data_IF_769312101691
#
_entry.id   IF_769312101691
#
_cell.length_a   1.000
_cell.length_b   1.000
_cell.length_c   1.000
_cell.angle_alpha   90.00
_cell.angle_beta   90.00
_cell.angle_gamma   90.00
#
_symmetry.space_group_name_H-M   'P 1'
#
loop_
_entity.id
_entity.type
_entity.pdbx_description
1 polymer ?
#
# COMPACT_ATOMS: atom_id res chain seq x y z
N UNK A 1 -5.72 -9.80 19.40
CA UNK A 1 -6.68 -9.49 18.38
C UNK A 1 -5.67 -9.75 17.04
N UNK A 2 -5.32 -10.87 16.49
CA UNK A 2 -4.85 -11.43 15.22
C UNK A 2 -5.12 -10.33 14.11
N UNK A 3 -4.41 -10.05 13.38
CA UNK A 3 -4.43 -9.17 11.99
C UNK A 3 -4.63 -10.60 10.80
N UNK A 4 -5.46 -11.04 10.04
CA UNK A 4 -5.83 -11.90 9.05
C UNK A 4 -4.63 -11.76 7.95
N UNK A 5 -3.84 -12.87 7.03
CA UNK A 5 -3.29 -12.33 5.92
C UNK A 5 -4.14 -11.73 4.75
N UNK A 6 -3.40 -11.07 4.16
CA UNK A 6 -3.33 -10.55 2.86
C UNK A 6 -4.40 -11.20 1.75
N UNK A 7 -5.15 -11.03 1.26
CA UNK A 7 -6.09 -12.07 0.39
C UNK A 7 -4.97 -12.64 -0.40
N UNK A 8 -5.37 -14.10 -0.97
CA UNK A 8 -4.07 -15.11 -1.51
C UNK A 8 -3.91 -14.31 -3.03
N UNK A 9 -5.12 -14.01 -3.50
CA UNK A 9 -5.08 -13.34 -4.99
C UNK A 9 -4.31 -12.53 -5.12
N UNK A 10 -3.55 -11.42 -3.74
CA UNK A 10 -2.36 -10.46 -3.40
C UNK A 10 -0.85 -11.21 -4.31
N UNK A 11 -1.11 -12.00 -4.35
CA UNK A 11 0.38 -12.50 -4.39
C UNK A 11 0.68 -12.63 -5.63
N UNK A 12 1.10 -12.63 -6.64
CA UNK A 12 1.73 -13.04 -7.98
C UNK A 12 2.66 -14.30 -7.78
N UNK A 13 1.97 -15.27 -8.84
CA UNK A 13 3.17 -16.76 -8.54
C UNK A 13 4.85 -15.94 -8.64
N UNK A 14 5.52 -16.98 -8.03
CA UNK A 14 7.04 -16.92 -7.84
C UNK A 14 7.68 -15.40 -7.94
N UNK A 15 7.34 -14.69 -6.65
CA UNK A 15 7.15 -13.55 -6.20
C UNK A 15 7.01 -13.52 -4.55
N UNK A 16 7.82 -12.91 -3.77
CA UNK A 16 7.54 -12.87 -2.39
C UNK A 16 7.23 -11.37 -1.74
N UNK A 17 6.26 -11.01 -1.01
CA UNK A 17 5.47 -10.08 -0.66
C UNK A 17 6.36 -9.31 0.01
N UNK A 18 6.73 -7.86 -0.10
CA UNK A 18 7.33 -7.22 0.50
C UNK A 18 6.03 -5.93 1.22
N UNK A 19 6.07 -6.51 2.68
CA UNK A 19 4.50 -5.18 3.31
C UNK A 19 5.30 -4.00 4.02
N UNK A 20 5.15 -3.20 3.38
CA UNK A 20 5.10 -1.91 4.07
C UNK A 20 4.41 -1.04 4.43
N UNK A 21 4.05 -0.88 5.91
CA UNK A 21 3.39 -0.25 6.82
C UNK A 21 2.86 1.45 5.80
N UNK A 22 2.13 1.95 5.60
CA UNK A 22 1.27 2.92 5.45
C UNK A 22 0.74 4.06 6.39
N UNK A 23 -0.16 3.33 6.97
CA UNK A 23 -0.78 4.60 7.77
C UNK A 23 -1.79 3.63 8.43
N UNK A 24 -2.35 4.45 9.56
CA UNK A 24 -3.61 3.59 10.63
C UNK A 24 -4.48 5.14 10.76
N UNK A 25 -5.81 4.95 11.02
CA UNK A 25 -6.50 5.72 11.54
C UNK A 25 -8.31 5.14 11.67
N UNK A 26 -8.94 6.21 12.08
CA UNK A 26 -10.30 5.90 12.55
C UNK A 26 -11.53 6.40 11.67
N UNK A 27 -12.13 5.63 11.08
CA UNK A 27 -13.30 5.86 10.23
C UNK A 27 -14.61 5.80 10.94
N UNK A 28 -14.76 7.80 11.41
CA UNK A 28 -15.91 7.92 12.47
C UNK A 28 -17.06 7.66 11.74
N UNK A 29 -17.65 7.79 10.40
CA UNK A 29 -18.80 6.72 9.89
C UNK A 29 -19.25 5.98 10.04
N UNK A 30 -18.38 5.38 9.97
CA UNK A 30 -18.55 3.38 10.18
C UNK A 30 -18.21 2.79 11.44
N UNK A 31 -17.93 3.70 12.02
CA UNK A 31 -17.03 3.21 13.96
C UNK A 31 -15.98 2.05 13.03
N UNK A 32 -14.82 2.78 12.36
CA UNK A 32 -13.82 1.03 12.26
C UNK A 32 -12.68 1.69 11.99
N UNK A 33 -11.77 1.11 12.39
CA UNK A 33 -10.29 1.20 12.46
C UNK A 33 -9.66 0.54 11.15
N UNK A 34 -8.63 1.86 10.30
CA UNK A 34 -8.93 1.46 9.03
C UNK A 34 -7.16 1.44 9.08
N UNK A 35 -6.33 0.46 8.20
CA UNK A 35 -4.90 0.16 8.27
C UNK A 35 -4.66 -0.02 6.79
N UNK A 36 -3.87 1.11 6.01
CA UNK A 36 -3.05 1.14 5.10
C UNK A 36 -1.78 0.34 4.92
N UNK A 37 -1.54 -0.33 4.08
CA UNK A 37 -0.06 -0.54 3.81
C UNK A 37 0.41 -0.79 2.40
N UNK A 38 0.94 -0.79 1.79
CA UNK A 38 1.57 -0.89 0.48
C UNK A 38 2.51 -2.33 0.42
N UNK A 39 2.16 -3.21 -0.69
CA UNK A 39 3.11 -4.50 -1.69
C UNK A 39 3.47 -4.08 -2.52
N UNK A 40 4.83 -4.57 -2.40
CA UNK A 40 5.48 -4.56 -3.44
C UNK A 40 6.37 -6.06 -3.39
N UNK A 41 6.86 -6.49 -4.86
CA UNK A 41 7.00 -7.39 -5.16
C UNK A 41 8.65 -7.94 -5.33
N UNK A 42 9.00 -8.88 -4.64
CA UNK A 42 10.85 -9.02 -5.22
C UNK A 42 10.73 -10.69 -5.79
N UNK A 43 11.39 -10.71 -6.87
CA UNK A 43 11.67 -11.98 -7.58
C UNK A 43 12.40 -13.12 -6.40
N UNK A 44 11.85 -14.64 -6.42
CA UNK A 44 12.17 -15.28 -5.75
C UNK A 44 13.26 -16.20 -5.67
N UNK A 45 14.00 -15.72 -6.65
CA UNK A 45 15.13 -17.04 -7.19
C UNK A 45 16.38 -15.84 -7.89
N UNK A 46 17.58 -16.45 -7.23
CA UNK A 46 18.81 -15.78 -7.80
C UNK A 46 19.12 -16.78 -9.38
N UNK A 47 17.96 -17.07 -10.10
CA UNK A 47 18.02 -17.95 -11.01
C UNK A 47 17.38 -17.26 -11.89
N UNK A 48 17.61 -16.63 -13.41
CA UNK A 48 16.57 -16.26 -14.45
C UNK A 48 16.00 -17.46 -14.91
N UNK A 49 15.15 -18.02 -14.60
CA UNK A 49 13.56 -18.94 -14.54
C UNK A 49 13.18 -18.25 -16.06
N UNK A 50 13.14 -18.41 -17.32
CA UNK A 50 12.83 -17.89 -18.53
C UNK A 50 11.39 -16.85 -18.49
N UNK A 51 11.43 -16.64 -17.18
CA UNK A 51 9.70 -15.72 -17.26
C UNK A 51 9.79 -14.23 -18.13
N UNK A 52 9.19 -14.09 -19.35
CA UNK A 52 8.62 -13.81 -20.31
C UNK A 52 8.75 -11.96 -19.67
N UNK A 53 9.59 -11.34 -19.95
CA UNK A 53 9.91 -9.52 -19.66
C UNK A 53 8.64 -8.73 -19.26
N UNK A 54 7.59 -9.58 -19.69
CA UNK A 54 6.01 -8.40 -19.40
C UNK A 54 5.55 -9.31 -17.44
N UNK A 55 6.00 -10.52 -17.61
CA UNK A 55 5.60 -11.33 -16.30
C UNK A 55 6.84 -10.86 -15.18
N UNK A 56 7.52 -9.82 -15.70
CA UNK A 56 9.07 -9.23 -15.10
C UNK A 56 8.42 -8.10 -13.90
N UNK A 57 7.51 -7.53 -14.38
CA UNK A 57 6.85 -6.29 -14.22
C UNK A 57 5.79 -5.99 -13.35
N UNK A 58 5.51 -6.08 -11.80
CA UNK A 58 4.23 -6.09 -11.39
C UNK A 58 4.33 -4.48 -10.23
N UNK A 59 3.13 -4.04 -11.05
CA UNK A 59 2.66 -2.46 -10.52
C UNK A 59 2.43 -3.09 -8.63
N UNK A 60 3.15 -2.13 -7.94
CA UNK A 60 3.12 -2.48 -6.35
C UNK A 60 1.27 -2.05 -6.29
N UNK A 61 0.69 -2.96 -4.95
CA UNK A 61 -0.13 -2.54 -4.43
C UNK A 61 -0.75 -2.24 -3.59
N UNK A 62 -2.07 -1.07 -3.21
CA UNK A 62 -2.41 -0.51 -1.75
C UNK A 62 -3.29 -1.59 -1.11
N UNK A 63 -3.26 -1.58 0.04
CA UNK A 63 -4.24 -2.68 0.45
C UNK A 63 -4.72 -1.40 1.76
N UNK A 64 -6.45 -2.03 2.21
CA UNK A 64 -6.87 -1.38 3.13
C UNK A 64 -7.61 -2.59 4.27
N UNK A 65 -6.95 -2.45 5.00
CA UNK A 65 -7.46 -3.61 6.36
C UNK A 65 -8.71 -2.55 7.04
N UNK A 66 -9.70 -3.20 7.42
CA UNK A 66 -11.22 -3.02 8.11
C UNK A 66 -10.73 -3.79 10.06
N UNK A 67 -10.90 -3.35 10.61
CA UNK A 67 -10.92 -3.96 11.83
C UNK A 67 -12.32 -4.42 11.97
N UNK A 68 -13.35 -3.87 11.66
CA UNK A 68 -15.11 -4.25 12.14
C UNK A 68 -15.05 -5.39 10.82
N UNK A 69 -14.89 -5.41 9.81
CA UNK A 69 -14.52 -6.85 9.00
C UNK A 69 -13.82 -7.02 9.56
N UNK A 70 -12.47 -7.57 9.88
CA UNK A 70 -11.40 -8.65 9.97
C UNK A 70 -10.93 -9.02 8.86
N UNK A 71 -10.65 -7.63 7.69
CA UNK A 71 -10.35 -8.29 6.24
C UNK A 71 -9.35 -7.37 5.63
N UNK A 72 -8.79 -7.61 4.44
CA UNK A 72 -8.36 -6.61 3.63
C UNK A 72 -9.00 -6.56 2.48
N UNK A 73 -9.11 -5.45 1.65
CA UNK A 73 -9.88 -4.89 0.61
C UNK A 73 -8.30 -4.43 -0.23
N UNK A 74 -7.90 -4.83 -1.64
CA UNK A 74 -7.05 -3.79 -2.38
C UNK A 74 -7.87 -2.81 -3.21
N UNK A 75 -6.89 -1.84 -3.09
CA UNK A 75 -7.37 -0.55 -3.37
C UNK A 75 -6.92 -0.65 -4.79
N UNK A 76 -8.16 0.08 -5.54
CA UNK A 76 -8.14 0.27 -6.92
C UNK A 76 -7.65 1.33 -7.63
N UNK A 77 -6.19 1.88 -7.13
CA UNK A 77 -6.02 3.56 -7.59
C UNK A 77 -4.41 3.26 -8.46
N UNK A 78 -4.57 4.02 -9.14
CA UNK A 78 -3.63 3.85 -10.27
C UNK A 78 -2.24 4.89 -9.11
N UNK A 79 -1.34 4.30 -9.52
CA UNK A 79 -0.07 4.32 -8.49
C UNK A 79 0.74 5.51 -8.63
N UNK A 80 0.55 5.83 -10.25
CA UNK A 80 0.82 7.04 -10.75
C UNK A 80 0.14 8.40 -9.93
N UNK A 81 -1.18 8.08 -9.69
CA UNK A 81 -1.58 9.02 -8.91
C UNK A 81 -1.50 9.46 -7.69
N UNK A 82 -1.06 7.93 -6.51
CA UNK A 82 -0.39 8.32 -5.95
C UNK A 82 0.87 8.43 -6.14
N UNK A 83 1.27 9.14 -6.54
CA UNK A 83 2.23 10.12 -6.48
C UNK A 83 3.98 9.54 -5.92
N UNK A 84 4.86 8.54 -6.93
CA UNK A 84 5.94 8.04 -6.37
C UNK A 84 6.06 8.08 -5.25
N UNK A 85 5.20 7.82 -4.10
CA UNK A 85 5.48 7.81 -2.74
C UNK A 85 6.59 6.81 -1.97
N UNK A 86 7.58 6.40 -3.08
CA UNK A 86 8.29 5.44 -2.74
C UNK A 86 9.37 6.62 -2.72
N UNK A 87 10.21 6.75 -1.63
CA UNK A 87 11.47 7.39 -1.60
C UNK A 87 11.85 6.51 0.07
N UNK A 88 12.81 5.87 0.11
CA UNK A 88 14.04 6.03 1.23
C UNK A 88 14.42 5.90 2.71
N UNK A 89 13.31 5.56 3.46
CA UNK A 89 13.69 5.51 4.58
C UNK A 89 12.64 3.79 4.84
N UNK A 90 13.46 2.50 5.26
CA UNK A 90 13.18 1.94 6.17
C UNK A 90 12.08 2.08 7.44
N UNK A 91 12.11 3.39 8.19
CA UNK A 91 12.17 3.95 9.35
C UNK A 91 10.91 4.79 9.87
N UNK A 92 10.93 6.01 8.51
CA UNK A 92 10.01 7.28 8.67
C UNK A 92 9.17 7.36 7.79
N UNK A 93 7.81 7.75 7.81
CA UNK A 93 6.60 8.23 7.29
C UNK A 93 5.34 7.49 7.36
N UNK A 94 4.85 6.88 8.62
CA UNK A 94 4.16 6.04 8.61
C UNK A 94 2.72 7.59 8.64
N UNK A 95 1.86 7.62 7.83
CA UNK A 95 1.09 8.95 7.17
C UNK A 95 0.28 8.97 8.58
N UNK A 96 0.19 10.23 8.69
CA UNK A 96 -0.42 11.08 10.22
C UNK A 96 -2.06 11.02 10.02
N UNK A 97 -2.69 10.32 10.74
CA UNK A 97 -4.48 10.77 10.81
C UNK A 97 -4.56 11.91 11.51
N UNK A 98 -5.53 12.76 10.76
CA UNK A 98 -5.79 14.11 11.15
C UNK A 98 -7.29 14.45 10.77
N UNK A 99 -7.89 14.93 11.08
CA UNK A 99 -9.35 15.10 10.78
C UNK A 99 -10.07 14.13 9.91
N UNK A 100 -10.05 12.62 10.09
CA UNK A 100 -10.83 11.96 9.56
C UNK A 100 -9.97 11.39 8.49
N UNK A 101 -9.14 12.41 8.22
CA UNK A 101 -7.36 12.16 6.52
C UNK A 101 -6.69 11.11 7.19
N UNK A 102 -5.82 10.63 6.37
CA UNK A 102 -5.03 10.39 6.47
C UNK A 102 -4.00 10.49 5.43
N UNK A 103 -2.73 11.25 5.90
CA UNK A 103 -1.98 12.44 5.10
C UNK A 103 -0.91 11.47 5.15
N UNK A 104 -0.21 11.76 4.24
CA UNK A 104 1.74 11.36 3.64
C UNK A 104 2.25 12.27 3.29
N UNK A 105 3.68 12.49 2.92
CA UNK A 105 4.43 13.10 2.16
C UNK A 105 4.58 11.85 0.61
N UNK A 106 4.42 12.69 -0.59
CA UNK A 106 4.71 11.61 -1.55
C UNK A 106 5.84 12.82 -2.51
N UNK A 107 5.56 12.32 -3.45
CA UNK A 107 6.40 12.74 -4.81
C UNK A 107 5.49 12.92 -6.30
N UNK A 108 5.16 14.11 -6.92
CA UNK A 108 4.50 13.72 -8.03
C UNK A 108 5.18 13.35 -9.41
N UNK A 109 6.39 13.40 -9.07
CA UNK A 109 7.15 13.75 -10.21
C UNK A 109 9.11 12.58 -10.21
N UNK A 110 9.35 12.49 -11.24
CA UNK A 110 11.09 12.07 -10.68
C UNK A 110 11.98 12.85 -10.28
N UNK A 111 11.51 14.28 -10.40
CA UNK A 111 11.89 15.56 -10.09
C UNK A 111 11.76 16.07 -8.64
N UNK A 112 11.17 14.94 -7.86
CA UNK A 112 11.29 15.21 -6.15
C UNK A 112 10.32 16.39 -6.38
N UNK A 113 9.46 16.29 -7.12
CA UNK A 113 8.65 17.68 -6.39
C UNK A 113 7.41 17.12 -5.46
N UNK A 114 7.80 17.60 -4.12
CA UNK A 114 7.06 17.16 -2.98
C UNK A 114 5.49 17.38 -2.87
N UNK A 115 4.42 16.46 -2.74
CA UNK A 115 3.25 16.75 -2.52
C UNK A 115 2.61 16.17 -1.42
N UNK A 116 1.77 16.58 -0.49
CA UNK A 116 0.81 16.21 0.71
C UNK A 116 -0.42 15.40 0.14
N UNK A 117 -0.37 14.11 0.00
CA UNK A 117 -1.32 13.50 -0.46
C UNK A 117 -2.14 13.15 1.02
N UNK A 118 -3.47 13.21 0.80
CA UNK A 118 -4.81 12.66 1.77
C UNK A 118 -5.74 11.98 1.14
N UNK A 119 -5.55 10.89 2.29
CA UNK A 119 -6.88 9.91 1.81
C UNK A 119 -7.97 10.17 2.92
N UNK A 120 -8.94 10.04 2.57
CA UNK A 120 -10.40 9.49 3.00
C UNK A 120 -10.50 8.04 3.31
N UNK A 121 -11.10 7.77 4.54
CA UNK A 121 -11.04 6.52 5.01
C UNK A 121 -12.37 6.11 5.14
N UNK A 122 -13.21 7.72 4.99
CA UNK A 122 -15.07 7.34 4.95
C UNK A 122 -14.82 7.04 3.68
N UNK A 123 -14.49 6.62 2.63
CA UNK A 123 -14.91 6.30 1.18
C UNK A 123 -14.70 4.94 0.70
N UNK A 124 -13.95 4.77 1.95
CA UNK A 124 -13.17 2.70 1.69
C UNK A 124 -14.13 1.87 2.42
#
# INVERSE_FOLDING_TARGET
>A
MLIPPSPDESVPPYRDPYLKFHGFGYDHVRDDYKLIRHISFFHVTDEDEDVPWEDRSYDPLLEIYSLRSNSWKILDIDMHDIANCIYDSPREGAGVYLDGLCHWWGNYDSHNTGCLVSFDFTNE
#
